data_IF_724024852401
#
_entry.id   IF_724024852401
#
_cell.length_a   1.000
_cell.length_b   1.000
_cell.length_c   1.000
_cell.angle_alpha   90.00
_cell.angle_beta   90.00
_cell.angle_gamma   90.00
#
_symmetry.space_group_name_H-M   'P 1'
#
loop_
_entity.id
_entity.type
_entity.pdbx_description
1 polymer ?
#
# COMPACT_ATOMS: atom_id res chain seq x y z
N UNK A 1 -50.85 -19.65 24.08
CA UNK A 1 -51.06 -19.50 22.32
C UNK A 1 -50.41 -18.35 22.42
N UNK A 2 -49.07 -17.94 21.90
CA UNK A 2 -48.64 -18.19 20.54
C UNK A 2 -49.68 -17.24 19.52
N UNK A 3 -49.15 -16.51 18.68
CA UNK A 3 -47.83 -15.88 18.46
C UNK A 3 -47.72 -14.42 17.33
N UNK A 4 -47.36 -13.35 18.08
CA UNK A 4 -47.53 -12.55 17.08
C UNK A 4 -46.39 -12.21 15.62
N UNK A 5 -47.06 -11.92 14.96
CA UNK A 5 -46.20 -11.89 13.24
C UNK A 5 -44.78 -11.42 13.28
N UNK A 6 -43.86 -11.94 13.83
CA UNK A 6 -42.44 -11.39 13.45
C UNK A 6 -42.15 -11.40 11.76
N UNK A 7 -42.53 -10.64 10.83
CA UNK A 7 -41.80 -10.80 9.64
C UNK A 7 -40.63 -9.41 9.36
N UNK A 8 -39.83 -9.97 8.63
CA UNK A 8 -38.55 -9.08 8.07
C UNK A 8 -37.60 -8.85 9.17
N UNK A 9 -36.46 -9.46 9.54
CA UNK A 9 -35.16 -9.38 9.57
C UNK A 9 -34.60 -8.95 8.63
N UNK A 10 -34.23 -8.10 8.24
CA UNK A 10 -33.17 -7.29 7.58
C UNK A 10 -31.79 -8.41 6.97
N UNK A 11 -31.80 -9.47 5.90
CA UNK A 11 -30.34 -10.10 6.30
C UNK A 11 -29.20 -8.98 5.37
N UNK A 12 -29.03 -8.09 6.32
CA UNK A 12 -27.38 -7.30 6.41
C UNK A 12 -26.90 -7.92 6.72
N UNK A 13 -25.98 -8.56 6.03
CA UNK A 13 -24.65 -9.80 6.11
C UNK A 13 -23.72 -8.42 6.44
N UNK A 14 -23.51 -8.17 7.72
CA UNK A 14 -22.16 -7.81 8.25
C UNK A 14 -21.18 -8.36 7.68
N UNK A 15 -20.49 -7.99 6.96
CA UNK A 15 -19.10 -8.56 6.58
C UNK A 15 -18.26 -8.35 8.12
N UNK A 16 -18.15 -9.16 8.81
CA UNK A 16 -17.05 -8.91 9.99
C UNK A 16 -15.85 -8.97 9.75
N UNK A 17 -15.41 -8.05 9.19
CA UNK A 17 -13.85 -7.70 9.25
C UNK A 17 -13.12 -8.03 10.32
N UNK A 18 -13.02 -9.22 10.78
CA UNK A 18 -12.17 -9.96 12.39
C UNK A 18 -11.17 -8.84 12.00
N UNK A 19 -10.87 -7.66 13.01
CA UNK A 19 -9.73 -7.18 13.19
C UNK A 19 -8.50 -7.91 13.18
N UNK A 20 -7.72 -8.29 12.34
CA UNK A 20 -6.51 -8.97 12.54
C UNK A 20 -5.43 -7.92 13.00
N UNK A 21 -5.81 -7.27 14.47
CA UNK A 21 -5.01 -6.58 15.64
C UNK A 21 -4.50 -7.90 16.36
N UNK A 22 -2.99 -8.43 16.04
CA UNK A 22 -2.07 -8.95 16.70
C UNK A 22 -0.96 -9.42 16.35
N UNK A 23 -0.49 -9.32 15.21
CA UNK A 23 0.45 -9.43 14.11
C UNK A 23 1.38 -7.70 14.03
N UNK A 24 0.30 -7.23 13.40
CA UNK A 24 0.34 -6.02 13.23
C UNK A 24 1.59 -4.97 14.35
N UNK A 25 1.13 -5.19 15.45
CA UNK A 25 1.92 -4.15 16.50
C UNK A 25 3.00 -4.74 16.83
N UNK A 26 3.18 -6.30 17.00
CA UNK A 26 4.63 -6.90 17.45
C UNK A 26 5.55 -6.39 16.76
N UNK A 27 5.89 -6.63 14.94
CA UNK A 27 6.42 -6.20 14.35
C UNK A 27 7.02 -4.98 14.52
N UNK A 28 6.05 -3.96 14.55
CA UNK A 28 6.50 -2.25 14.26
C UNK A 28 7.09 -1.53 15.65
N UNK A 29 7.09 -2.58 17.08
CA UNK A 29 7.79 -2.09 17.89
C UNK A 29 8.99 -1.67 18.48
N UNK A 30 9.68 -1.41 16.92
CA UNK A 30 11.60 -1.16 16.54
C UNK A 30 10.72 0.03 14.97
N UNK A 31 10.23 0.65 14.74
CA UNK A 31 9.73 2.19 13.86
C UNK A 31 9.58 3.09 14.64
N UNK A 32 10.62 3.71 14.71
CA UNK A 32 10.87 5.10 15.08
C UNK A 32 10.17 6.07 13.76
N UNK A 33 9.44 5.11 12.52
CA UNK A 33 9.10 5.91 11.23
C UNK A 33 8.18 5.21 11.25
N UNK A 34 6.96 6.48 11.10
CA UNK A 34 5.80 6.67 10.44
C UNK A 34 5.12 6.97 9.03
N UNK A 35 5.55 5.74 8.17
CA UNK A 35 5.21 6.51 6.76
C UNK A 35 3.75 7.04 6.31
N UNK A 36 3.01 6.98 7.35
CA UNK A 36 1.28 7.57 6.95
C UNK A 36 1.71 9.49 6.80
N UNK A 37 2.77 9.58 6.88
CA UNK A 37 3.27 10.86 7.71
C UNK A 37 4.42 11.55 6.18
N UNK A 38 4.42 11.16 5.37
CA UNK A 38 5.07 10.84 3.76
C UNK A 38 3.74 11.13 3.05
N UNK A 39 2.29 10.84 3.35
CA UNK A 39 1.34 10.43 2.33
C UNK A 39 0.23 11.30 2.54
N UNK A 40 0.21 12.14 1.41
CA UNK A 40 -1.17 13.40 1.42
C UNK A 40 -1.91 12.87 0.31
N UNK A 41 -3.29 13.16 0.59
CA UNK A 41 -3.86 12.83 -1.01
C UNK A 41 -4.24 13.90 -1.99
N UNK A 42 -3.78 14.16 -2.87
CA UNK A 42 -4.66 15.03 -3.71
C UNK A 42 -5.09 14.29 -5.11
N UNK A 43 -6.40 14.91 -5.31
CA UNK A 43 -7.01 14.60 -6.59
C UNK A 43 -7.35 12.96 -6.34
N UNK A 44 -7.83 12.25 -5.21
CA UNK A 44 -7.40 11.10 -5.30
C UNK A 44 -6.29 9.97 -5.05
N UNK A 45 -5.16 10.59 -5.52
CA UNK A 45 -3.91 9.89 -5.68
C UNK A 45 -3.12 10.46 -4.48
N UNK A 46 -2.35 9.45 -3.72
CA UNK A 46 -1.48 9.26 -2.75
C UNK A 46 -0.14 10.45 -3.52
N UNK A 47 0.17 11.36 -2.69
CA UNK A 47 1.40 12.47 -3.32
C UNK A 47 1.84 12.34 -2.04
N UNK A 48 3.40 12.88 -2.29
CA UNK A 48 4.24 13.15 -1.39
C UNK A 48 4.79 14.53 -1.65
N UNK A 49 5.26 15.70 -0.32
CA UNK A 49 5.50 16.51 -0.55
C UNK A 49 7.08 16.56 0.05
N UNK A 50 7.63 17.43 -0.73
CA UNK A 50 9.47 17.59 0.20
C UNK A 50 9.01 18.29 1.74
N UNK A 51 8.56 19.32 1.77
CA UNK A 51 8.22 19.19 3.28
C UNK A 51 7.98 17.93 3.76
N UNK A 52 7.25 17.20 3.86
CA UNK A 52 6.92 16.12 4.47
C UNK A 52 8.34 14.59 4.38
N UNK A 53 9.36 14.45 3.53
CA UNK A 53 10.64 14.72 3.37
C UNK A 53 11.37 14.99 4.16
N UNK A 54 11.38 16.49 3.61
CA UNK A 54 12.35 17.33 5.43
C UNK A 54 12.24 16.60 6.31
N UNK A 55 11.25 17.22 6.81
CA UNK A 55 10.45 16.41 7.92
C UNK A 55 10.98 15.25 8.47
N UNK A 56 10.36 14.10 7.66
CA UNK A 56 11.00 12.42 8.08
C UNK A 56 12.20 12.07 8.06
N UNK A 57 12.95 12.76 7.08
CA UNK A 57 14.89 12.45 6.94
C UNK A 57 15.54 13.08 7.76
N UNK A 58 14.76 14.40 8.82
CA UNK A 58 15.76 15.52 9.49
C UNK A 58 16.66 16.00 8.49
N UNK A 59 16.31 16.63 7.13
CA UNK A 59 16.66 17.28 6.68
C UNK A 59 16.11 18.82 6.21
N UNK A 60 16.87 19.59 5.76
CA UNK A 60 16.75 21.01 5.56
C UNK A 60 15.74 20.66 3.99
N UNK A 61 14.61 21.30 4.10
CA UNK A 61 14.14 21.80 2.85
C UNK A 61 14.97 21.79 1.52
N UNK A 62 15.24 22.73 1.64
CA UNK A 62 16.37 23.32 0.56
C UNK A 62 17.84 22.15 0.48
N UNK A 63 17.85 21.01 1.22
CA UNK A 63 18.86 20.06 0.51
C UNK A 63 18.02 18.91 -0.14
N UNK A 64 16.40 18.66 -0.18
CA UNK A 64 15.97 17.78 -0.31
C UNK A 64 15.61 18.55 -1.40
N UNK A 65 15.23 19.78 -1.91
CA UNK A 65 15.12 20.56 -3.61
C UNK A 65 16.28 20.38 -4.47
N UNK A 66 17.55 20.14 -3.88
CA UNK A 66 19.08 20.24 -3.96
C UNK A 66 18.68 18.78 -4.41
N UNK A 67 18.73 17.83 -3.91
CA UNK A 67 19.09 16.50 -4.44
C UNK A 67 18.28 16.09 -5.04
N UNK A 68 16.71 16.54 -5.45
CA UNK A 68 15.49 16.44 -6.71
C UNK A 68 16.29 17.12 -8.07
N UNK A 69 17.10 18.63 -8.16
CA UNK A 69 17.69 18.58 -9.13
C UNK A 69 19.61 18.23 -9.21
N UNK A 70 19.50 17.38 -8.64
CA UNK A 70 20.86 16.67 -8.66
C UNK A 70 20.36 15.52 -9.46
N UNK A 71 19.08 14.67 -9.49
CA UNK A 71 18.89 13.19 -9.50
C UNK A 71 19.43 13.27 -11.21
N UNK A 72 20.19 11.93 -10.88
CA UNK A 72 20.55 11.48 -12.57
C UNK A 72 19.33 10.07 -13.20
N UNK A 73 18.20 11.05 -13.47
CA UNK A 73 17.09 10.24 -14.20
C UNK A 73 17.30 10.91 -15.52
N UNK A 74 16.38 10.53 -16.38
CA UNK A 74 15.76 10.96 -17.97
C UNK A 74 14.33 12.12 -17.55
N UNK A 75 14.99 13.11 -18.36
CA UNK A 75 13.62 13.93 -18.75
C UNK A 75 12.39 13.88 -18.34
N UNK A 76 12.03 12.53 -19.01
CA UNK A 76 10.52 12.31 -18.77
C UNK A 76 10.28 11.62 -17.53
N UNK A 77 11.22 10.79 -17.12
CA UNK A 77 11.11 10.36 -15.64
C UNK A 77 10.54 11.82 -14.72
N UNK A 78 11.64 12.71 -14.47
CA UNK A 78 11.67 14.05 -13.85
C UNK A 78 10.14 14.53 -14.13
N UNK A 79 9.81 14.98 -15.27
CA UNK A 79 8.75 15.66 -15.66
C UNK A 79 7.42 15.31 -14.84
N UNK A 80 7.46 13.62 -15.78
CA UNK A 80 6.35 13.04 -15.47
C UNK A 80 5.78 12.68 -13.38
N UNK A 81 7.19 12.72 -12.60
CA UNK A 81 7.19 12.29 -11.17
C UNK A 81 7.41 13.32 -10.55
N UNK A 82 8.31 14.94 -10.55
CA UNK A 82 8.09 15.35 -10.08
C UNK A 82 7.18 17.15 -10.45
N UNK A 83 6.45 17.27 -10.05
CA UNK A 83 5.68 18.96 -10.09
C UNK A 83 6.31 19.63 -8.82
N UNK A 84 6.99 20.65 -9.69
CA UNK A 84 6.92 22.28 -9.25
C UNK A 84 5.80 23.11 -8.77
N UNK A 85 5.48 23.32 -7.67
CA UNK A 85 4.33 24.25 -7.14
C UNK A 85 5.09 25.18 -6.47
N UNK A 86 4.51 26.44 -5.87
CA UNK A 86 4.82 27.70 -5.01
C UNK A 86 4.10 27.82 -4.24
N UNK A 87 4.33 27.80 -2.74
CA UNK A 87 3.61 28.69 -1.97
C UNK A 87 4.05 29.72 -1.15
N UNK A 88 3.62 30.32 -1.00
CA UNK A 88 3.87 31.57 -0.20
C UNK A 88 4.11 31.53 1.29
N UNK A 89 5.17 32.13 1.62
CA UNK A 89 5.62 31.47 3.03
C UNK A 89 4.72 32.18 4.20
N UNK A 90 4.42 32.02 4.91
CA UNK A 90 3.54 32.70 5.54
C UNK A 90 4.50 33.54 7.46
N UNK A 91 5.42 33.89 6.72
CA UNK A 91 6.25 33.98 7.89
C UNK A 91 6.41 35.61 8.26
N UNK A 92 4.97 36.57 7.53
CA UNK A 92 4.69 37.70 8.18
C UNK A 92 5.38 39.26 7.70
N UNK A 93 6.72 39.04 7.05
CA UNK A 93 7.83 40.19 6.93
C UNK A 93 8.25 40.21 5.26
N UNK A 94 7.86 38.91 4.55
CA UNK A 94 7.77 39.65 3.10
C UNK A 94 7.00 38.06 2.40
N UNK A 95 5.97 38.28 1.48
CA UNK A 95 5.09 37.64 0.77
C UNK A 95 6.79 36.55 -0.14
N UNK A 96 7.32 35.88 0.14
CA UNK A 96 8.73 35.33 -0.59
C UNK A 96 7.56 33.85 -1.06
N UNK A 97 8.00 33.78 -1.89
CA UNK A 97 7.32 33.06 -2.74
C UNK A 97 8.52 31.56 -2.59
N UNK A 98 8.31 30.39 -2.21
CA UNK A 98 9.19 29.33 -1.88
C UNK A 98 8.60 27.93 -2.68
N UNK A 99 9.56 27.64 -3.64
CA UNK A 99 9.27 26.46 -4.81
C UNK A 99 9.73 25.38 -3.59
N UNK A 100 8.61 24.44 -3.90
CA UNK A 100 8.64 22.76 -3.34
C UNK A 100 8.23 22.09 -4.50
N UNK A 101 8.26 20.74 -4.29
CA UNK A 101 8.04 19.60 -4.90
C UNK A 101 6.90 18.71 -4.38
N UNK A 102 5.98 18.63 -5.34
CA UNK A 102 5.11 17.43 -5.23
C UNK A 102 5.35 16.30 -5.83
N UNK A 103 5.12 15.57 -5.24
CA UNK A 103 5.99 14.08 -6.24
C UNK A 103 4.97 12.96 -6.06
N UNK A 104 5.13 12.26 -6.97
CA UNK A 104 3.90 10.54 -6.80
C UNK A 104 5.30 9.55 -6.10
N UNK A 105 4.47 8.41 -5.86
CA UNK A 105 5.41 7.37 -4.82
C UNK A 105 6.64 6.99 -5.51
N UNK A 106 6.80 6.99 -7.26
CA UNK A 106 7.99 6.78 -7.96
C UNK A 106 8.97 7.65 -7.93
N UNK A 107 8.60 8.75 -7.85
CA UNK A 107 8.99 10.26 -7.49
C UNK A 107 10.30 10.30 -6.05
N UNK A 108 9.06 9.98 -5.05
CA UNK A 108 9.54 9.45 -3.60
C UNK A 108 11.01 8.35 -3.32
N UNK A 109 10.37 7.48 -4.47
CA UNK A 109 11.53 5.98 -4.37
C UNK A 109 12.43 6.66 -4.89
N UNK A 110 12.63 7.12 -5.73
CA UNK A 110 14.06 7.86 -6.39
C UNK A 110 14.82 8.83 -5.94
N UNK A 111 14.10 9.67 -5.23
CA UNK A 111 14.68 10.58 -4.59
C UNK A 111 15.39 9.74 -3.05
N UNK A 112 14.53 8.95 -2.69
CA UNK A 112 14.90 8.47 -1.13
C UNK A 112 15.90 7.52 -1.26
N UNK A 113 16.16 6.54 -2.21
CA UNK A 113 17.24 5.62 -2.57
C UNK A 113 18.56 6.45 -2.73
N UNK A 114 18.86 7.83 -2.88
CA UNK A 114 20.04 8.62 -3.68
C UNK A 114 20.37 9.33 -1.92
N UNK A 115 19.62 9.20 -1.12
CA UNK A 115 19.53 9.65 0.60
C UNK A 115 20.02 8.91 1.67
N UNK A 116 21.73 9.47 1.96
CA UNK A 116 22.54 9.05 2.30
C UNK A 116 22.74 9.05 4.06
N UNK A 117 22.95 8.19 5.22
CA UNK A 117 23.00 8.64 6.43
C UNK A 117 22.19 7.56 7.76
N UNK A 118 22.78 7.65 8.64
CA UNK A 118 22.20 6.12 9.45
C UNK A 118 20.02 6.25 9.51
N UNK A 119 19.74 7.36 9.79
CA UNK A 119 18.44 7.75 9.76
C UNK A 119 17.96 7.64 7.95
N UNK A 120 18.48 7.67 7.31
CA UNK A 120 17.72 6.87 5.47
C UNK A 120 18.40 5.69 5.35
N UNK A 121 19.28 5.31 6.17
CA UNK A 121 19.53 3.60 6.13
C UNK A 121 18.30 3.11 7.19
N UNK A 122 18.12 3.53 7.94
CA UNK A 122 16.86 2.86 8.49
C UNK A 122 15.30 3.03 7.91
N UNK A 123 15.30 3.74 7.18
CA UNK A 123 14.32 4.17 6.80
C UNK A 123 13.80 3.64 5.12
N UNK A 124 15.16 2.92 4.91
CA UNK A 124 15.21 2.22 3.68
C UNK A 124 15.15 0.75 4.11
N UNK A 125 15.72 0.36 5.74
CA UNK A 125 15.39 -1.07 5.93
C UNK A 125 14.06 -0.92 6.10
N UNK A 126 13.45 -0.05 6.58
CA UNK A 126 11.69 -0.17 7.11
C UNK A 126 11.14 -0.12 5.63
N UNK A 127 11.15 0.38 4.80
CA UNK A 127 10.24 -0.27 3.20
C UNK A 127 10.86 -1.28 3.19
N UNK A 128 12.08 -2.11 2.81
CA UNK A 128 12.19 -3.00 2.41
C UNK A 128 11.11 -3.95 3.32
N UNK A 129 11.23 -4.11 4.49
CA UNK A 129 10.70 -5.16 5.60
C UNK A 129 9.26 -4.97 5.48
N UNK A 130 8.77 -3.40 4.88
CA UNK A 130 7.26 -3.88 4.55
C UNK A 130 6.71 -4.41 3.43
N UNK A 131 7.95 -3.88 1.98
CA UNK A 131 7.49 -4.24 1.06
C UNK A 131 7.54 -6.26 0.80
N UNK A 132 8.85 -6.97 1.70
CA UNK A 132 9.10 -7.92 1.72
C UNK A 132 7.79 -9.05 2.99
N UNK A 133 7.19 -8.10 3.62
CA UNK A 133 5.79 -8.50 4.27
C UNK A 133 4.95 -8.30 3.51
N UNK A 134 4.55 -7.43 2.70
CA UNK A 134 3.48 -7.43 1.45
C UNK A 134 3.33 -8.70 0.70
N UNK A 135 4.58 -8.59 0.16
CA UNK A 135 5.04 -9.63 -0.58
C UNK A 135 4.74 -11.10 -0.52
N UNK A 136 5.28 -11.22 0.70
CA UNK A 136 4.98 -12.32 1.17
C UNK A 136 3.34 -12.99 1.35
N UNK A 137 2.44 -11.69 2.04
CA UNK A 137 1.28 -11.94 2.46
C UNK A 137 0.12 -12.21 0.59
N UNK A 138 0.82 -10.88 -0.40
CA UNK A 138 0.34 -11.53 -1.39
C UNK A 138 0.28 -12.79 -1.95
N UNK A 139 1.63 -13.38 -2.01
CA UNK A 139 2.01 -14.99 -2.16
C UNK A 139 0.80 -15.87 -1.36
N UNK A 140 1.00 -15.54 -0.28
CA UNK A 140 -0.86 -16.22 0.68
C UNK A 140 -1.79 -16.29 -0.22
N UNK A 141 -2.11 -15.69 -0.30
CA UNK A 141 -3.45 -14.49 -0.86
C UNK A 141 -3.51 -15.97 -2.57
N UNK A 142 -2.60 -15.85 -3.58
CA UNK A 142 -2.10 -16.50 -4.51
C UNK A 142 -2.56 -17.49 -4.44
N UNK A 143 -1.71 -18.40 -3.44
CA UNK A 143 -1.29 -19.67 -3.15
C UNK A 143 -3.31 -20.19 -2.36
N UNK A 144 -3.47 -19.40 -1.76
CA UNK A 144 -4.91 -20.28 -1.31
C UNK A 144 -5.88 -19.65 -1.99
N UNK A 145 -5.86 -18.80 -2.97
CA UNK A 145 -7.09 -19.14 -4.28
C UNK A 145 -6.88 -20.24 -5.25
N UNK A 146 -5.34 -20.41 -5.64
CA UNK A 146 -5.46 -21.56 -6.07
C UNK A 146 -5.67 -22.83 -5.65
N UNK A 147 -5.17 -23.11 -4.11
CA UNK A 147 -5.94 -23.99 -3.31
C UNK A 147 -7.21 -24.16 -3.39
N UNK A 148 -7.98 -23.50 -3.42
CA UNK A 148 -9.45 -23.24 -3.31
C UNK A 148 -9.82 -23.60 -4.53
N UNK A 149 -9.43 -23.13 -6.26
CA UNK A 149 -9.67 -23.26 -7.40
C UNK A 149 -9.37 -25.00 -7.89
N UNK A 150 -8.15 -25.08 -7.61
CA UNK A 150 -7.99 -26.78 -7.40
C UNK A 150 -8.62 -27.72 -6.75
N UNK A 151 -9.17 -27.75 -5.86
CA UNK A 151 -10.22 -28.21 -4.85
C UNK A 151 -11.76 -28.21 -4.96
N UNK A 152 -11.73 -27.48 -5.62
CA UNK A 152 -13.00 -27.43 -6.31
C UNK A 152 -13.17 -28.40 -7.78
N UNK A 153 -11.91 -28.32 -8.49
CA UNK A 153 -11.90 -28.68 -9.82
C UNK A 153 -11.92 -30.31 -9.50
N UNK A 154 -10.84 -30.74 -8.33
CA UNK A 154 -11.25 -31.96 -8.49
C UNK A 154 -12.43 -32.61 -7.87
N UNK A 155 -13.33 -32.23 -6.85
CA UNK A 155 -14.53 -32.72 -6.69
C UNK A 155 -15.07 -32.86 -7.70
N UNK A 156 -15.23 -31.76 -9.16
CA UNK A 156 -16.11 -32.04 -9.87
C UNK A 156 -15.55 -33.12 -11.27
N UNK A 157 -14.41 -33.30 -11.08
CA UNK A 157 -13.42 -34.75 -11.64
C UNK A 157 -13.79 -35.88 -10.58
N UNK A 158 -13.85 -35.92 -9.64
CA UNK A 158 -14.74 -36.99 -8.84
C UNK A 158 -15.88 -37.67 -9.24
N UNK A 159 -16.41 -36.48 -9.49
CA UNK A 159 -18.05 -36.56 -9.19
C UNK A 159 -18.21 -37.04 -10.90
N UNK A 160 -18.05 -36.57 -12.09
CA UNK A 160 -17.78 -36.87 -13.54
C UNK A 160 -17.41 -38.35 -13.15
N UNK A 161 -16.53 -38.79 -12.75
CA UNK A 161 -15.99 -40.59 -12.70
C UNK A 161 -17.06 -41.03 -12.41
N UNK A 162 -17.40 -41.11 -10.53
CA UNK A 162 -18.34 -41.90 -10.82
C UNK A 162 -19.85 -41.75 -11.19
N UNK A 163 -20.53 -40.31 -11.47
CA UNK A 163 -21.58 -40.65 -12.50
C UNK A 163 -20.93 -41.70 -14.02
N UNK A 164 -20.20 -41.55 -14.70
CA UNK A 164 -19.37 -42.12 -15.74
C UNK A 164 -19.06 -44.00 -15.03
N UNK A 165 -18.34 -44.28 -13.97
CA UNK A 165 -18.47 -45.48 -13.93
C UNK A 165 -19.96 -46.20 -13.43
N UNK A 166 -21.12 -45.47 -12.63
CA UNK A 166 -22.24 -45.59 -12.55
C UNK A 166 -23.27 -46.55 -13.50
N UNK A 167 -22.95 -45.47 -15.04
CA UNK A 167 -23.76 -45.50 -15.50
C UNK A 167 -23.21 -46.66 -16.87
N UNK A 168 -22.08 -46.87 -16.49
CA UNK A 168 -21.33 -48.67 -17.15
C UNK A 168 -22.05 -49.51 -16.18
N UNK A 169 -21.97 -49.62 -14.87
CA UNK A 169 -22.56 -50.60 -14.12
C UNK A 169 -23.86 -51.12 -14.61
N UNK A 170 -24.94 -49.87 -15.04
CA UNK A 170 -26.26 -49.95 -15.17
C UNK A 170 -26.45 -50.46 -16.73
N UNK A 171 -25.49 -50.51 -17.57
CA UNK A 171 -25.67 -51.40 -19.06
C UNK A 171 -25.26 -52.93 -18.96
N UNK A 172 -24.74 -53.60 -17.72
CA UNK A 172 -25.04 -54.94 -17.61
C UNK A 172 -25.51 -55.72 -17.05
#
# INVERSE_FOLDING_TARGET
MLASLGGLVSCAAKVHFKEAGNAMNELIANHDFDFRQLVTAAEGQPVTDTFQIARAFGKRHQHVIRAIKCLRCSEEFSTTHFGAVEKINDLGIFDKKQIYYRMDFSGFVMLVMGFNGAKADAVKEAYINAFNWMSAELRKYSESYEAERNAVMLEYMKEKDVASMSGRLLNR
#
